data_IF_815995861659
#
_entry.id   IF_815995861659
#
_cell.length_a   1.000
_cell.length_b   1.000
_cell.length_c   1.000
_cell.angle_alpha   90.00
_cell.angle_beta   90.00
_cell.angle_gamma   90.00
#
_symmetry.space_group_name_H-M   'P 1'
#
loop_
_entity.id
_entity.type
_entity.pdbx_description
1 polymer ?
#
# COMPACT_ATOMS: atom_id res chain seq x y z
N UNK A 1 3.88 -2.58 -15.02
CA UNK A 1 3.90 -0.61 -15.05
C UNK A 1 2.39 -0.35 -15.51
N UNK A 2 2.23 -0.47 -16.93
CA UNK A 2 0.93 0.06 -17.62
C UNK A 2 -0.28 -0.40 -16.45
N UNK A 3 -0.32 -1.87 -16.08
CA UNK A 3 -1.42 -2.64 -15.34
C UNK A 3 -1.42 -1.82 -13.82
N UNK A 4 -0.42 -1.12 -13.14
CA UNK A 4 -0.50 -0.89 -12.20
C UNK A 4 -0.84 0.37 -12.00
N UNK A 5 -0.70 1.29 -13.24
CA UNK A 5 -2.02 2.61 -13.56
C UNK A 5 -2.95 2.23 -13.40
N UNK A 6 -3.29 1.34 -14.62
CA UNK A 6 -5.02 1.39 -14.76
C UNK A 6 -5.76 0.22 -13.81
N UNK A 7 -5.01 -0.51 -12.40
CA UNK A 7 -5.66 -0.61 -11.35
C UNK A 7 -5.99 0.50 -10.22
N UNK A 8 -4.90 1.00 -10.34
CA UNK A 8 -5.01 2.20 -9.41
C UNK A 8 -5.81 3.24 -9.52
N UNK A 9 -6.00 3.50 -11.33
CA UNK A 9 -7.19 4.54 -11.54
C UNK A 9 -8.30 4.36 -11.23
N UNK A 10 -8.35 2.83 -11.62
CA UNK A 10 -10.12 1.87 -11.74
C UNK A 10 -10.33 1.68 -10.44
N UNK A 11 -9.24 1.44 -9.38
CA UNK A 11 -9.76 1.58 -7.84
C UNK A 11 -10.33 2.82 -7.66
N UNK A 12 -9.51 3.46 -7.43
CA UNK A 12 -9.67 5.72 -6.83
C UNK A 12 -10.73 5.76 -7.43
N UNK A 13 -11.26 5.65 -8.54
CA UNK A 13 -12.71 6.16 -9.31
C UNK A 13 -13.72 5.41 -8.62
N UNK A 14 -13.76 4.15 -8.72
CA UNK A 14 -14.28 3.43 -7.92
C UNK A 14 -15.36 3.72 -6.43
N UNK A 15 -13.63 3.24 -5.75
CA UNK A 15 -14.05 3.15 -3.79
C UNK A 15 -14.87 4.39 -3.31
N UNK A 16 -14.32 5.54 -3.31
CA UNK A 16 -15.46 6.81 -3.05
C UNK A 16 -16.95 6.88 -3.52
N UNK A 17 -17.37 6.12 -4.29
CA UNK A 17 -18.86 5.96 -4.58
C UNK A 17 -19.07 4.64 -3.67
N UNK A 18 -18.57 3.46 -3.71
CA UNK A 18 -18.93 2.43 -3.20
C UNK A 18 -19.88 3.01 -1.35
N UNK A 19 -18.60 3.46 -0.99
CA UNK A 19 -19.22 4.35 0.57
C UNK A 19 -20.13 5.10 0.64
N UNK A 20 -20.28 5.96 -0.73
CA UNK A 20 -21.46 7.01 -0.90
C UNK A 20 -22.66 5.80 -1.05
N UNK A 21 -23.04 5.04 -1.95
CA UNK A 21 -23.93 4.15 -2.66
C UNK A 21 -24.70 3.42 -1.47
N UNK A 22 -23.84 3.04 0.03
CA UNK A 22 -24.01 2.22 0.69
C UNK A 22 -24.87 2.93 2.34
N UNK A 23 -24.50 4.50 2.31
CA UNK A 23 -24.83 5.20 2.91
C UNK A 23 -26.04 5.73 2.97
N UNK A 24 -26.34 6.76 1.21
CA UNK A 24 -26.47 7.27 0.94
C UNK A 24 -28.39 6.40 0.62
N UNK A 25 -28.52 5.81 -0.37
CA UNK A 25 -29.20 4.95 -1.42
C UNK A 25 -29.63 3.64 -1.17
N UNK A 26 -28.31 2.62 -0.55
CA UNK A 26 -29.42 2.11 0.49
C UNK A 26 -29.46 1.77 1.67
N UNK A 27 -29.21 3.54 2.67
CA UNK A 27 -29.40 3.32 3.72
C UNK A 27 -28.59 2.46 4.64
N UNK A 28 -27.23 1.72 4.91
CA UNK A 28 -26.58 1.29 5.58
C UNK A 28 -25.80 1.65 6.62
N UNK A 29 -26.30 1.36 7.93
CA UNK A 29 -25.60 2.06 8.73
C UNK A 29 -24.21 2.16 8.82
N UNK A 30 -23.84 2.88 9.45
CA UNK A 30 -22.15 3.35 9.43
C UNK A 30 -21.43 1.79 10.46
N UNK A 31 -21.50 1.50 10.74
CA UNK A 31 -21.32 0.42 11.53
C UNK A 31 -21.43 -1.08 10.73
N UNK A 32 -22.24 -1.32 9.88
CA UNK A 32 -22.16 -2.27 9.55
C UNK A 32 -21.49 -1.86 7.71
N UNK A 33 -21.24 -0.96 7.06
CA UNK A 33 -20.00 -0.36 6.27
C UNK A 33 -18.81 -0.63 6.67
N UNK A 34 -18.47 0.07 8.32
CA UNK A 34 -16.88 -0.11 8.66
C UNK A 34 -16.61 -1.88 9.04
N UNK A 35 -17.50 -2.33 9.44
CA UNK A 35 -17.25 -4.00 9.33
C UNK A 35 -17.38 -4.78 8.42
N UNK A 36 -18.02 -4.70 7.77
CA UNK A 36 -17.93 -4.98 5.66
C UNK A 36 -16.98 -4.86 5.34
N UNK A 37 -16.16 -3.68 4.85
CA UNK A 37 -15.04 -2.60 4.98
C UNK A 37 -13.87 -3.48 5.35
N UNK A 38 -13.87 -3.89 6.46
CA UNK A 38 -12.95 -4.33 7.67
C UNK A 38 -12.78 -5.90 7.47
N UNK A 39 -13.44 -7.06 7.50
CA UNK A 39 -13.80 -8.04 7.32
C UNK A 39 -13.57 -7.96 5.56
N UNK A 40 -13.46 -7.55 4.56
CA UNK A 40 -12.93 -7.29 3.33
C UNK A 40 -11.66 -7.38 3.24
N UNK A 41 -10.93 -5.96 3.89
CA UNK A 41 -9.18 -5.59 3.91
C UNK A 41 -8.85 -6.98 4.53
N UNK A 42 -9.41 -7.47 5.87
CA UNK A 42 -8.92 -8.57 6.20
C UNK A 42 -8.31 -9.76 5.51
N UNK A 43 -9.37 -10.27 4.99
CA UNK A 43 -9.43 -11.58 3.91
C UNK A 43 -8.61 -10.96 2.89
N UNK A 44 -8.21 -10.22 2.05
CA UNK A 44 -7.38 -9.44 1.42
C UNK A 44 -5.98 -9.74 1.88
N UNK A 45 -5.65 -9.20 3.01
CA UNK A 45 -4.39 -9.88 3.64
C UNK A 45 -3.91 -10.91 3.99
N UNK A 46 -4.75 -12.17 4.37
CA UNK A 46 -4.72 -13.41 4.49
C UNK A 46 -4.55 -14.12 2.95
N UNK A 47 -5.66 -14.25 2.47
CA UNK A 47 -5.61 -14.22 0.65
C UNK A 47 -4.18 -14.30 0.36
N UNK A 48 -3.67 -12.85 0.27
CA UNK A 48 -2.17 -12.26 -0.05
C UNK A 48 -0.60 -12.80 0.43
N UNK A 49 -1.19 -13.29 1.64
CA UNK A 49 0.11 -14.09 2.46
C UNK A 49 0.27 -15.22 1.75
N UNK A 50 -1.44 -15.72 1.48
CA UNK A 50 -1.17 -17.17 1.21
C UNK A 50 -1.06 -17.41 -0.13
N UNK A 51 -1.59 -16.74 -0.84
CA UNK A 51 -1.30 -17.12 -2.34
C UNK A 51 -0.04 -16.57 -2.74
N UNK A 52 1.02 -15.39 -2.39
CA UNK A 52 1.97 -15.12 -2.21
C UNK A 52 3.07 -16.37 -2.21
N UNK A 53 3.05 -17.38 -1.08
CA UNK A 53 3.27 -18.16 -1.14
C UNK A 53 3.35 -19.44 -1.93
N UNK A 54 1.73 -19.50 -2.66
CA UNK A 54 1.21 -20.42 -3.30
C UNK A 54 1.96 -19.82 -4.74
N UNK A 55 2.15 -18.92 -5.26
CA UNK A 55 2.65 -18.50 -6.56
C UNK A 55 3.55 -18.55 -6.64
N UNK A 56 4.87 -18.90 -5.66
CA UNK A 56 6.35 -19.48 -5.75
C UNK A 56 6.42 -20.95 -6.31
N UNK A 57 5.39 -21.15 -6.22
CA UNK A 57 4.99 -22.96 -6.14
C UNK A 57 4.36 -23.33 -7.74
N UNK A 58 2.97 -22.37 -7.83
CA UNK A 58 2.25 -22.59 -8.79
C UNK A 58 2.53 -21.47 -10.20
N UNK A 59 3.68 -20.51 -10.01
CA UNK A 59 3.64 -19.58 -10.45
C UNK A 59 2.88 -18.17 -10.78
N UNK A 60 3.91 -16.95 -10.58
CA UNK A 60 3.40 -15.87 -10.57
C UNK A 60 2.49 -15.35 -11.27
N UNK A 61 2.36 -15.71 -12.93
CA UNK A 61 1.62 -15.46 -13.83
C UNK A 61 0.43 -16.28 -13.49
N UNK A 62 0.16 -17.48 -12.93
CA UNK A 62 -1.08 -18.02 -12.53
C UNK A 62 -1.86 -17.39 -11.65
N UNK A 63 -1.19 -17.12 -10.44
CA UNK A 63 -2.00 -15.98 -9.70
C UNK A 63 -2.45 -14.48 -9.94
N UNK A 64 -1.71 -13.77 -10.36
CA UNK A 64 -1.98 -12.47 -11.01
C UNK A 64 -2.76 -12.58 -12.37
N UNK A 65 -2.88 -13.68 -13.22
CA UNK A 65 -4.40 -13.89 -13.75
C UNK A 65 -5.95 -14.16 -13.57
N UNK A 66 -5.25 -15.04 -12.28
CA UNK A 66 -6.50 -14.98 -11.52
C UNK A 66 -6.98 -14.24 -10.39
N UNK A 67 -5.85 -13.11 -10.55
CA UNK A 67 -6.57 -11.97 -9.47
C UNK A 67 -7.37 -11.03 -10.58
N UNK A 68 -6.50 -10.31 -11.88
CA UNK A 68 -7.40 -9.78 -12.74
C UNK A 68 -8.89 -10.70 -12.75
N UNK A 69 -9.18 -12.07 -13.36
CA UNK A 69 -10.25 -12.06 -13.35
C UNK A 69 -10.87 -12.18 -12.09
N UNK A 70 -10.96 -11.88 -10.84
CA UNK A 70 -11.47 -11.81 -10.14
C UNK A 70 -11.81 -10.42 -9.99
N UNK A 71 -10.78 -9.61 -9.99
CA UNK A 71 -10.98 -7.75 -10.32
C UNK A 71 -11.95 -7.56 -11.34
N UNK A 72 -12.13 -8.54 -12.69
CA UNK A 72 -13.49 -8.07 -13.51
C UNK A 72 -14.54 -8.74 -13.14
N UNK A 73 -14.45 -10.27 -12.66
CA UNK A 73 -16.01 -10.41 -12.52
C UNK A 73 -16.59 -9.45 -11.01
N UNK A 74 -15.77 -8.84 -9.90
CA UNK A 74 -16.18 -8.15 -9.50
C UNK A 74 -16.81 -7.20 -9.64
N UNK A 75 -16.20 -6.32 -10.77
CA UNK A 75 -16.97 -5.06 -11.32
C UNK A 75 -18.09 -5.27 -12.13
N UNK A 76 -18.12 -6.77 -13.08
CA UNK A 76 -19.50 -6.91 -13.79
C UNK A 76 -20.64 -7.32 -12.51
N UNK A 77 -20.23 -7.57 -11.47
CA UNK A 77 -21.06 -7.70 -10.18
C UNK A 77 -21.66 -6.09 -9.91
N UNK A 78 -20.23 -5.51 -9.83
CA UNK A 78 -20.83 -4.27 -9.01
C UNK A 78 -21.49 -3.17 -10.56
N UNK A 79 -21.36 -3.47 -11.84
CA UNK A 79 -22.71 -2.86 -13.09
C UNK A 79 -24.04 -3.68 -12.50
N UNK A 80 -24.19 -4.25 -12.21
CA UNK A 80 -25.89 -4.97 -12.19
C UNK A 80 -26.26 -4.71 -10.33
N UNK A 81 -25.66 -3.96 -9.60
CA UNK A 81 -25.73 -3.51 -8.38
C UNK A 81 -27.52 -3.06 -8.34
N UNK A 82 -28.66 -4.31 -7.65
CA UNK A 82 -29.74 -4.00 -7.33
C UNK A 82 -29.63 -3.74 -5.66
N UNK A 83 -29.38 -4.29 -5.11
CA UNK A 83 -29.13 -4.02 -2.92
C UNK A 83 -27.85 -3.85 -2.81
N UNK A 84 -28.09 -3.49 -1.49
CA UNK A 84 -26.31 -3.98 -0.69
C UNK A 84 -25.87 -5.04 -0.64
N UNK A 85 -26.39 -6.53 -0.70
CA UNK A 85 -25.50 -7.73 -1.04
C UNK A 85 -24.54 -7.85 -2.24
N UNK A 86 -25.04 -7.46 -3.40
CA UNK A 86 -24.51 -7.75 -4.25
C UNK A 86 -22.82 -6.68 -4.47
N UNK A 87 -23.04 -5.57 -3.95
CA UNK A 87 -22.63 -3.86 -3.70
C UNK A 87 -21.30 -5.19 -2.70
N UNK A 88 -21.63 -5.34 -1.50
CA UNK A 88 -20.85 -5.82 -0.73
C UNK A 88 -20.17 -7.19 -1.38
N UNK A 89 -20.67 -8.32 -2.15
CA UNK A 89 -20.29 -9.16 -2.89
C UNK A 89 -19.10 -8.76 -4.08
N UNK A 90 -19.42 -7.70 -4.30
CA UNK A 90 -18.35 -7.01 -5.35
C UNK A 90 -17.61 -6.67 -4.89
N UNK A 91 -17.59 -5.81 -3.80
CA UNK A 91 -16.40 -5.06 -2.81
C UNK A 91 -15.58 -5.80 -2.27
N UNK A 92 -16.17 -7.16 -2.01
CA UNK A 92 -15.15 -8.50 -1.34
C UNK A 92 -14.25 -9.11 -2.24
N UNK A 93 -15.06 -9.32 -3.03
CA UNK A 93 -13.99 -10.21 -4.27
C UNK A 93 -12.92 -9.07 -5.41
N UNK A 94 -13.15 -7.73 -5.35
CA UNK A 94 -12.40 -6.90 -5.18
C UNK A 94 -11.40 -6.92 -3.93
N UNK A 95 -11.63 -7.01 -2.89
CA UNK A 95 -10.58 -7.05 -2.38
C UNK A 95 -10.09 -8.00 -2.43
N UNK A 96 -10.15 -9.26 -2.15
CA UNK A 96 -9.57 -10.31 -2.35
C UNK A 96 -8.15 -10.43 -3.68
N UNK A 97 -9.01 -9.90 -4.81
CA UNK A 97 -8.35 -9.46 -5.88
C UNK A 97 -7.13 -9.05 -5.60
N UNK A 98 -7.23 -7.45 -5.28
CA UNK A 98 -6.28 -6.53 -4.93
C UNK A 98 -5.23 -7.17 -3.79
N UNK A 99 -5.43 -8.49 -2.99
CA UNK A 99 -4.56 -8.94 -2.08
C UNK A 99 -4.07 -10.10 -3.27
N UNK A 100 -4.15 -10.97 -4.06
CA UNK A 100 -3.55 -11.29 -5.16
C UNK A 100 -2.86 -10.65 -6.29
N UNK A 101 -3.13 -9.52 -6.39
CA UNK A 101 -2.51 -8.36 -7.49
C UNK A 101 -1.06 -7.76 -7.22
N UNK A 102 -1.73 -7.17 -5.69
CA UNK A 102 -0.43 -6.12 -5.37
C UNK A 102 1.28 -7.14 -4.85
N UNK A 103 0.70 -8.10 -4.04
CA UNK A 103 2.12 -8.61 -3.59
C UNK A 103 2.83 -9.50 -5.18
N UNK A 104 1.90 -10.12 -5.63
CA UNK A 104 2.52 -10.82 -6.90
C UNK A 104 3.44 -9.86 -7.80
N UNK A 105 2.74 -8.69 -8.06
CA UNK A 105 3.16 -7.51 -8.92
C UNK A 105 4.75 -6.85 -8.26
N UNK A 106 4.77 -7.34 -7.17
CA UNK A 106 5.86 -6.58 -6.45
C UNK A 106 6.88 -7.69 -6.96
N UNK A 107 6.46 -9.57 -6.26
CA UNK A 107 7.38 -10.17 -6.23
C UNK A 107 7.75 -10.00 -7.90
N UNK A 108 7.43 -10.47 -8.92
CA UNK A 108 7.66 -9.91 -10.43
C UNK A 108 8.34 -9.24 -10.70
N UNK A 109 8.42 -7.97 -10.35
CA UNK A 109 9.31 -6.64 -10.45
C UNK A 109 10.80 -7.76 -9.61
N UNK A 110 10.38 -8.17 -8.84
CA UNK A 110 11.76 -8.15 -7.76
C UNK A 110 12.10 -9.36 -7.73
N UNK A 111 12.17 -10.07 -9.22
CA UNK A 111 12.39 -11.45 -10.10
C UNK A 111 12.62 -10.84 -11.50
N UNK A 112 12.55 -9.79 -12.04
CA UNK A 112 12.29 -9.37 -13.04
C UNK A 112 14.00 -9.22 -13.62
N UNK A 113 15.17 -9.00 -12.93
CA UNK A 113 16.71 -8.61 -13.19
C UNK A 113 17.33 -9.61 -11.91
N UNK A 114 18.42 -9.91 -12.37
CA UNK A 114 19.99 -10.39 -11.56
C UNK A 114 19.94 -9.02 -10.71
N UNK A 115 20.31 -8.02 -11.98
CA UNK A 115 20.61 -6.53 -11.07
C UNK A 115 19.56 -5.58 -10.22
N UNK A 116 20.08 -5.28 -8.79
CA UNK A 116 19.50 -4.86 -8.12
C UNK A 116 19.32 -3.48 -7.96
N UNK A 117 19.96 -2.87 -8.61
CA UNK A 117 19.48 -1.99 -9.08
C UNK A 117 18.15 -1.38 -9.97
N UNK A 118 18.29 -2.37 -10.99
CA UNK A 118 17.23 -2.37 -11.96
C UNK A 118 16.10 -2.80 -11.34
N UNK A 119 16.22 -3.78 -10.20
CA UNK A 119 14.87 -3.77 -9.50
C UNK A 119 14.48 -2.89 -8.89
N UNK A 120 15.12 -2.28 -8.10
CA UNK A 120 14.92 -1.38 -7.14
C UNK A 120 14.64 0.37 -8.20
N UNK A 121 14.78 0.71 -9.19
CA UNK A 121 14.48 1.78 -10.33
C UNK A 121 12.99 1.43 -10.45
N UNK A 122 12.87 -0.10 -10.75
CA UNK A 122 11.43 -0.37 -11.09
C UNK A 122 10.15 -0.34 -9.78
N UNK A 123 10.91 -0.83 -8.81
CA UNK A 123 9.54 -0.57 -7.58
C UNK A 123 9.68 0.58 -6.94
N UNK A 124 10.22 1.69 -7.27
CA UNK A 124 10.38 3.62 -7.29
C UNK A 124 9.34 3.50 -8.20
N UNK A 125 9.17 3.35 -9.80
CA UNK A 125 8.34 3.75 -10.99
C UNK A 125 7.14 2.88 -10.37
N UNK A 126 7.20 1.42 -10.01
CA UNK A 126 5.66 1.17 -9.85
C UNK A 126 4.87 2.20 -8.65
N UNK A 127 5.81 2.47 -7.59
CA UNK A 127 4.90 3.45 -6.49
C UNK A 127 4.78 4.41 -6.91
N UNK A 128 5.42 5.32 -7.61
CA UNK A 128 5.08 6.53 -8.36
C UNK A 128 3.75 6.29 -8.99
N UNK A 129 3.79 5.44 -9.95
CA UNK A 129 2.69 5.01 -10.68
C UNK A 129 1.53 4.72 -10.31
N UNK A 130 1.34 4.21 -8.84
CA UNK A 130 0.21 4.09 -8.20
C UNK A 130 -0.56 5.35 -7.60
N UNK A 131 0.71 6.07 -7.59
CA UNK A 131 -0.02 7.45 -6.58
C UNK A 131 -0.09 8.42 -7.43
N UNK A 132 0.15 8.24 -9.39
CA UNK A 132 -0.10 8.97 -10.31
C UNK A 132 -2.15 8.22 -10.36
N UNK A 133 -2.27 7.01 -10.27
CA UNK A 133 -3.30 6.09 -10.34
C UNK A 133 -4.47 6.87 -9.25
N UNK A 134 -3.93 6.98 -8.00
CA UNK A 134 -4.65 7.32 -6.76
C UNK A 134 -5.09 9.04 -7.26
N UNK A 135 -4.50 9.64 -7.78
CA UNK A 135 -4.55 11.37 -7.73
C UNK A 135 -5.73 11.51 -8.81
N UNK A 136 -5.38 10.87 -10.15
CA UNK A 136 -6.14 10.95 -11.33
C UNK A 136 -7.44 10.34 -11.19
N UNK A 137 -8.08 8.92 -10.51
CA UNK A 137 -8.77 7.77 -10.21
C UNK A 137 -10.20 8.76 -9.94
N UNK A 138 -10.43 9.03 -8.71
CA UNK A 138 -11.23 9.82 -8.21
C UNK A 138 -12.07 11.37 -9.47
N UNK A 139 -10.47 12.16 -9.76
CA UNK A 139 -11.32 13.42 -10.56
C UNK A 139 -12.01 12.42 -11.71
N UNK A 140 -11.10 11.27 -12.38
CA UNK A 140 -12.10 10.33 -13.96
C UNK A 140 -13.64 10.05 -13.39
N UNK A 141 -13.44 9.85 -11.98
CA UNK A 141 -14.77 9.07 -11.84
C UNK A 141 -15.82 10.22 -11.37
N UNK A 142 -15.02 11.29 -11.05
CA UNK A 142 -16.64 12.08 -10.74
C UNK A 142 -17.07 12.96 -12.39
N UNK A 143 -15.68 12.79 -13.17
CA UNK A 143 -16.44 12.71 -14.93
C UNK A 143 -17.38 12.26 -15.27
N UNK A 144 -17.38 10.50 -15.08
CA UNK A 144 -17.94 9.61 -15.39
C UNK A 144 -19.15 9.50 -14.54
N UNK A 145 -18.99 9.65 -13.55
CA UNK A 145 -20.32 9.29 -12.37
C UNK A 145 -20.86 10.51 -12.25
N UNK A 146 -20.89 11.39 -12.79
CA UNK A 146 -21.75 12.84 -12.71
C UNK A 146 -23.51 12.87 -12.75
N UNK A 147 -23.32 11.20 -13.57
CA UNK A 147 -25.13 11.04 -13.37
C UNK A 147 -25.48 10.19 -12.81
N UNK A 148 -24.65 8.34 -13.09
CA UNK A 148 -24.84 7.38 -12.02
C UNK A 148 -23.61 6.52 -11.95
N UNK A 149 -23.57 6.06 -10.77
CA UNK A 149 -22.03 5.45 -10.21
C UNK A 149 -22.39 4.20 -11.34
N UNK A 150 -23.36 3.28 -11.58
CA UNK A 150 -23.22 2.33 -12.42
C UNK A 150 -22.17 2.52 -13.56
N UNK A 151 -21.80 4.06 -14.27
CA UNK A 151 -20.97 4.24 -15.22
C UNK A 151 -19.75 4.24 -14.85
N UNK A 152 -19.25 4.20 -13.69
CA UNK A 152 -17.93 4.30 -13.21
C UNK A 152 -17.65 2.49 -13.06
N UNK A 153 -18.35 1.74 -12.48
CA UNK A 153 -17.90 0.25 -12.52
C UNK A 153 -18.14 -0.37 -13.80
N UNK A 154 -18.65 0.20 -14.53
CA UNK A 154 -18.81 -1.09 -16.25
C UNK A 154 -17.69 -0.19 -17.19
N UNK A 155 -17.14 1.49 -16.82
CA UNK A 155 -15.64 1.94 -17.45
C UNK A 155 -14.82 1.13 -16.56
N UNK A 156 -14.53 1.02 -15.06
CA UNK A 156 -13.84 0.34 -14.32
C UNK A 156 -13.35 -1.34 -14.63
N UNK A 157 -14.71 -1.83 -15.02
CA UNK A 157 -14.60 -3.08 -16.00
C UNK A 157 -14.67 -3.37 -16.72
N UNK A 158 -14.55 -2.18 -18.11
CA UNK A 158 -13.87 -2.33 -19.55
C UNK A 158 -12.61 -2.28 -19.50
N UNK A 159 -11.95 -0.85 -18.69
CA UNK A 159 -10.39 -1.33 -18.36
C UNK A 159 -10.06 -2.25 -18.15
N UNK A 160 -10.07 -3.03 -16.93
CA UNK A 160 -10.24 -4.22 -16.17
C UNK A 160 -9.98 -5.39 -17.29
N UNK A 161 -10.91 -5.63 -18.23
CA UNK A 161 -11.28 -6.26 -19.38
C UNK A 161 -10.04 -6.41 -20.44
N UNK A 162 -10.01 -4.87 -20.71
CA UNK A 162 -8.59 -4.88 -21.62
C UNK A 162 -7.40 -5.22 -21.61
N UNK A 163 -7.59 -5.12 -20.23
CA UNK A 163 -5.98 -5.37 -19.42
C UNK A 163 -5.70 -6.87 -19.03
N UNK A 164 -7.17 -7.61 -18.82
CA UNK A 164 -7.27 -9.51 -18.89
C UNK A 164 -6.73 -9.39 -20.11
N UNK A 165 -7.63 -9.08 -21.35
CA UNK A 165 -7.12 -9.44 -22.63
C UNK A 165 -5.91 -9.57 -22.92
N UNK A 166 -5.47 -8.33 -22.71
CA UNK A 166 -3.89 -8.09 -23.00
C UNK A 166 -2.96 -8.96 -22.31
N UNK A 167 -2.78 -9.40 -20.54
CA UNK A 167 -2.49 -10.37 -20.30
C UNK A 167 -2.32 -11.56 -20.57
N UNK A 168 -3.67 -12.37 -21.26
CA UNK A 168 -3.69 -13.34 -22.13
C UNK A 168 -2.79 -13.47 -23.17
N UNK A 169 -2.94 -12.24 -24.34
CA UNK A 169 -2.56 -12.34 -25.58
C UNK A 169 -0.91 -11.85 -25.00
N UNK A 170 -0.17 -11.61 -24.03
CA UNK A 170 0.66 -11.64 -23.62
C UNK A 170 1.38 -13.06 -23.08
N UNK A 171 0.91 -13.58 -22.55
CA UNK A 171 1.34 -14.75 -21.57
C UNK A 171 0.83 -16.26 -22.52
N UNK A 172 -0.19 -16.31 -23.36
CA UNK A 172 -0.65 -17.21 -24.26
C UNK A 172 0.58 -17.17 -25.68
N UNK A 173 0.56 -15.53 -26.31
CA UNK A 173 0.80 -15.72 -27.55
C UNK A 173 2.41 -15.32 -28.22
N UNK A 174 3.16 -15.19 -26.71
CA UNK A 174 4.54 -15.12 -26.70
C UNK A 174 4.99 -16.07 -26.86
N UNK A 175 5.27 -16.51 -28.10
CA UNK A 175 6.61 -17.91 -28.11
C UNK A 175 7.56 -17.59 -26.88
N UNK A 176 7.41 -18.68 -26.09
CA UNK A 176 8.30 -18.79 -24.52
C UNK A 176 9.60 -17.79 -25.01
N UNK A 177 9.81 -16.89 -25.18
CA UNK A 177 11.30 -15.90 -24.84
C UNK A 177 10.77 -15.42 -22.89
N UNK A 178 10.78 -17.16 -22.69
CA UNK A 178 11.28 -17.20 -20.94
C UNK A 178 12.35 -15.79 -20.56
N UNK A 179 12.16 -15.48 -19.67
CA UNK A 179 13.49 -14.81 -19.05
C UNK A 179 14.01 -15.71 -18.30
N UNK A 180 14.33 -16.63 -18.76
CA UNK A 180 15.17 -17.74 -17.93
C UNK A 180 15.39 -18.33 -16.58
N UNK A 181 13.67 -18.72 -16.73
CA UNK A 181 12.83 -19.33 -15.82
C UNK A 181 14.12 -20.57 -15.48
N UNK A 182 14.48 -21.01 -17.03
CA UNK A 182 15.70 -22.19 -16.72
C UNK A 182 16.38 -21.79 -15.70
N UNK A 183 17.04 -20.72 -15.22
CA UNK A 183 18.19 -20.85 -14.17
C UNK A 183 17.65 -20.71 -12.34
N UNK A 184 16.20 -19.91 -12.66
CA UNK A 184 15.50 -20.02 -11.15
C UNK A 184 14.82 -20.91 -10.93
N UNK A 185 14.39 -22.40 -11.93
CA UNK A 185 13.75 -23.02 -11.53
C UNK A 185 15.06 -23.91 -11.06
N UNK A 186 16.14 -24.09 -11.00
CA UNK A 186 17.70 -24.77 -10.44
C UNK A 186 17.69 -24.29 -9.26
N UNK A 187 17.09 -23.13 -8.41
CA UNK A 187 16.45 -23.48 -7.12
C UNK A 187 15.97 -23.65 -6.10
N UNK A 188 15.04 -24.64 -7.04
CA UNK A 188 13.65 -25.65 -6.41
C UNK A 188 12.26 -24.50 -6.26
N UNK A 189 11.53 -25.11 -6.22
CA UNK A 189 9.94 -24.73 -5.53
C UNK A 189 10.01 -24.99 -3.97
N UNK A 190 10.04 -23.63 -3.43
CA UNK A 190 10.27 -23.82 -1.91
C UNK A 190 8.66 -24.32 -1.24
N UNK A 191 8.66 -25.69 -0.86
CA UNK A 191 6.97 -25.63 -0.03
C UNK A 191 6.76 -24.85 0.95
N UNK A 192 8.00 -24.62 1.75
CA UNK A 192 7.87 -24.32 2.95
C UNK A 192 7.70 -22.15 2.94
N UNK A 193 7.81 -21.30 1.61
CA UNK A 193 8.00 -20.35 1.75
C UNK A 193 7.19 -19.47 2.38
N UNK A 194 5.71 -19.52 2.88
CA UNK A 194 5.12 -19.04 3.60
C UNK A 194 5.64 -18.61 4.97
N UNK A 195 6.05 -19.97 5.63
CA UNK A 195 6.44 -20.53 6.93
C UNK A 195 7.78 -20.15 7.18
N UNK A 196 8.87 -19.74 6.31
CA UNK A 196 10.15 -19.55 6.07
C UNK A 196 10.07 -17.70 6.56
N UNK A 197 9.40 -16.89 5.42
CA UNK A 197 8.67 -16.22 5.82
C UNK A 197 8.05 -15.75 7.27
N UNK A 198 8.10 -16.02 7.47
CA UNK A 198 6.77 -16.00 8.86
C UNK A 198 7.94 -16.07 10.02
N UNK A 199 8.80 -17.48 9.85
CA UNK A 199 9.47 -17.63 10.70
C UNK A 199 11.67 -16.47 10.25
N UNK A 200 11.57 -15.31 9.34
CA UNK A 200 12.42 -14.86 9.03
C UNK A 200 12.71 -13.55 10.26
N UNK A 201 13.09 -13.57 11.32
CA UNK A 201 13.41 -12.47 12.25
C UNK A 201 13.41 -11.27 11.79
N UNK A 202 14.64 -10.86 11.01
CA UNK A 202 14.80 -9.31 10.23
C UNK A 202 13.52 -9.17 9.80
N UNK A 203 13.21 -10.10 8.86
CA UNK A 203 12.01 -9.51 8.29
C UNK A 203 10.72 -9.12 8.74
N UNK A 204 10.57 -10.01 9.95
CA UNK A 204 9.13 -10.17 11.20
C UNK A 204 9.45 -8.38 11.62
N UNK A 205 10.66 -8.30 11.98
CA UNK A 205 11.01 -7.18 12.70
C UNK A 205 10.48 -6.05 12.15
N UNK A 206 11.02 -5.95 10.42
CA UNK A 206 10.64 -5.07 9.57
C UNK A 206 9.42 -4.45 9.28
N UNK A 207 8.45 -6.06 9.23
CA UNK A 207 6.98 -5.75 9.21
C UNK A 207 6.09 -5.29 10.38
N UNK A 208 6.81 -5.20 11.43
CA UNK A 208 6.30 -4.89 12.69
C UNK A 208 6.60 -3.27 12.62
N UNK A 209 7.91 -3.15 12.36
CA UNK A 209 8.10 -1.70 12.05
C UNK A 209 7.02 -0.61 10.79
N UNK A 210 6.89 -1.64 9.72
CA UNK A 210 5.68 -1.48 8.80
C UNK A 210 4.27 -1.25 9.32
N UNK A 211 4.10 -2.03 9.83
CA UNK A 211 2.73 -1.88 10.92
C UNK A 211 2.60 -0.87 11.71
N UNK A 212 3.48 -0.21 12.67
CA UNK A 212 3.21 1.04 13.40
C UNK A 212 3.78 1.91 12.28
N UNK A 213 4.33 1.99 11.58
CA UNK A 213 4.22 2.91 10.21
C UNK A 213 3.22 3.54 9.77
N UNK A 214 2.34 2.34 9.32
CA UNK A 214 1.10 2.19 8.51
C UNK A 214 0.29 3.44 9.48
N UNK A 215 0.48 2.48 11.11
CA UNK A 215 -0.99 2.89 11.78
C UNK A 215 -0.99 4.08 12.18
N UNK A 216 0.48 4.89 11.81
CA UNK A 216 0.79 6.42 12.24
C UNK A 216 0.22 7.34 10.87
N UNK A 217 0.66 6.80 9.95
CA UNK A 217 0.46 7.04 8.49
C UNK A 217 -1.49 7.43 8.69
N UNK A 218 -2.28 6.21 8.91
CA UNK A 218 -3.68 5.92 8.45
C UNK A 218 -4.19 7.15 9.21
N UNK A 219 -3.74 7.48 10.47
CA UNK A 219 -4.56 9.00 11.01
C UNK A 219 -4.67 9.93 10.07
N UNK A 220 -3.69 10.35 8.64
CA UNK A 220 -3.99 11.09 7.72
C UNK A 220 -5.28 11.09 7.53
N UNK A 221 -5.59 10.10 6.63
CA UNK A 221 -6.72 9.69 5.97
C UNK A 221 -7.88 9.45 6.54
N UNK A 222 -7.79 8.96 7.93
CA UNK A 222 -9.03 8.70 8.70
C UNK A 222 -9.75 9.61 9.72
N UNK A 223 -8.46 10.14 10.94
CA UNK A 223 -8.72 10.26 12.00
C UNK A 223 -8.64 12.07 11.64
N UNK A 224 -7.65 12.51 11.33
CA UNK A 224 -7.19 13.98 10.46
C UNK A 224 -8.58 14.52 10.27
N UNK A 225 -9.35 14.19 8.92
CA UNK A 225 -10.58 14.35 8.58
C UNK A 225 -11.77 14.76 9.52
N UNK A 226 -11.84 13.68 10.67
CA UNK A 226 -12.89 13.50 11.51
C UNK A 226 -12.07 14.50 12.80
N UNK A 227 -11.08 15.42 12.93
CA UNK A 227 -10.67 16.12 13.81
C UNK A 227 -11.11 17.46 13.07
N UNK A 228 -10.59 17.51 11.80
CA UNK A 228 -11.21 18.64 10.69
C UNK A 228 -12.67 19.33 11.04
N UNK A 229 -13.25 18.28 11.11
CA UNK A 229 -14.86 18.29 11.03
C UNK A 229 -14.89 18.74 12.08
N UNK A 230 -14.92 18.34 13.55
CA UNK A 230 -14.70 18.89 15.01
C UNK A 230 -14.48 20.15 15.06
N UNK A 231 -12.79 20.72 14.45
CA UNK A 231 -12.84 22.08 14.72
C UNK A 231 -13.07 23.22 13.81
N UNK A 232 -13.47 22.69 12.70
CA UNK A 232 -14.27 23.32 11.56
C UNK A 232 -15.40 23.10 10.91
N UNK A 233 -16.64 22.91 12.27
CA UNK A 233 -17.72 22.57 11.69
C UNK A 233 -18.35 23.17 10.82
N UNK A 234 -18.26 24.52 10.26
CA UNK A 234 -19.06 25.13 9.24
C UNK A 234 -18.33 25.00 7.91
N UNK A 235 -17.01 24.86 7.79
CA UNK A 235 -16.03 24.50 6.44
C UNK A 235 -15.30 23.73 6.56
N UNK A 236 -15.06 22.53 6.72
CA UNK A 236 -13.50 21.74 6.86
C UNK A 236 -13.24 21.08 5.23
N UNK A 237 -14.28 21.23 4.68
CA UNK A 237 -14.01 20.48 3.35
C UNK A 237 -12.78 21.36 2.57
N UNK A 238 -12.40 22.56 2.47
CA UNK A 238 -11.12 23.42 1.86
C UNK A 238 -10.29 23.04 2.57
N UNK A 239 -9.47 23.00 3.59
CA UNK A 239 -8.62 22.80 3.89
C UNK A 239 -7.83 21.08 4.26
N UNK A 240 -9.13 20.13 4.69
CA UNK A 240 -9.06 18.60 4.03
C UNK A 240 -8.71 18.66 2.39
N UNK A 241 -9.84 19.40 1.49
CA UNK A 241 -9.59 18.99 -0.05
C UNK A 241 -7.65 19.90 -0.55
N UNK A 242 -7.25 20.56 0.38
CA UNK A 242 -5.65 21.25 -0.12
C UNK A 242 -4.97 20.39 0.66
N UNK A 243 -4.95 19.63 1.74
CA UNK A 243 -4.16 18.98 2.31
C UNK A 243 -3.92 17.71 1.77
N UNK A 244 -5.07 16.84 1.32
CA UNK A 244 -5.13 16.14 0.21
C UNK A 244 -4.44 16.34 -0.93
N UNK A 245 -4.70 17.47 -1.82
CA UNK A 245 -4.20 18.03 -2.87
C UNK A 245 -2.82 17.86 -3.29
N UNK A 246 -2.22 18.49 -1.76
CA UNK A 246 -0.81 18.69 -1.99
C UNK A 246 -0.25 17.77 -1.33
N UNK A 247 -0.57 16.30 -0.99
CA UNK A 247 0.16 15.27 -0.47
C UNK A 247 0.41 15.18 -2.36
N UNK A 248 -0.64 14.28 -2.54
CA UNK A 248 -0.61 13.76 -4.02
C UNK A 248 0.47 14.86 -4.87
N UNK A 249 -0.08 16.14 -4.95
CA UNK A 249 1.24 17.34 -5.69
C UNK A 249 2.27 16.43 -5.33
N UNK A 250 3.11 16.19 -3.63
CA UNK A 250 4.38 16.50 -3.52
C UNK A 250 5.13 14.80 -3.92
N UNK A 251 3.98 14.01 -3.69
CA UNK A 251 4.55 12.83 -4.22
C UNK A 251 4.73 13.06 -6.36
N UNK A 252 4.03 13.60 -6.61
CA UNK A 252 3.91 13.41 -8.10
C UNK A 252 5.12 14.02 -8.58
N UNK A 253 5.36 15.60 -7.77
CA UNK A 253 6.64 16.33 -8.27
C UNK A 253 7.85 15.92 -7.59
N UNK A 254 8.05 15.32 -6.12
CA UNK A 254 9.13 15.16 -5.43
C UNK A 254 9.69 13.91 -5.88
N UNK A 255 9.22 12.92 -6.24
CA UNK A 255 9.59 11.62 -6.31
C UNK A 255 10.79 11.58 -7.20
N UNK A 256 10.92 11.70 -8.25
CA UNK A 256 12.28 11.95 -8.86
C UNK A 256 13.53 12.46 -8.62
N UNK A 257 12.92 13.97 -8.43
CA UNK A 257 14.12 14.61 -7.70
C UNK A 257 14.33 13.82 -6.42
N UNK A 258 13.94 14.02 -4.91
CA UNK A 258 14.27 13.26 -3.96
C UNK A 258 15.24 11.78 -4.47
N UNK A 259 14.67 11.23 -5.14
CA UNK A 259 15.14 9.86 -5.69
C UNK A 259 16.85 9.82 -6.05
N UNK A 260 16.80 11.07 -7.01
CA UNK A 260 18.07 11.49 -7.34
C UNK A 260 18.90 11.80 -6.58
N UNK A 261 18.30 13.12 -5.37
CA UNK A 261 19.63 13.27 -4.25
C UNK A 261 19.55 11.82 -3.96
N UNK A 262 18.66 11.30 -3.14
CA UNK A 262 19.24 10.26 -1.91
C UNK A 262 19.41 8.81 -2.65
N UNK A 263 20.33 8.81 -4.35
CA UNK A 263 20.58 7.87 -4.88
C UNK A 263 21.88 7.52 -4.42
N UNK A 264 22.62 8.47 -3.85
CA UNK A 264 24.28 7.70 -3.37
C UNK A 264 23.93 7.07 -1.61
N UNK A 265 22.55 7.57 -1.58
CA UNK A 265 22.35 7.00 0.24
C UNK A 265 22.05 5.37 0.37
N UNK A 266 22.10 4.81 1.34
CA UNK A 266 21.73 3.70 1.90
C UNK A 266 20.38 3.72 2.02
N UNK A 267 20.08 2.52 2.02
CA UNK A 267 18.21 2.46 2.24
C UNK A 267 17.68 2.44 3.50
N UNK A 268 18.75 2.44 4.42
CA UNK A 268 19.08 2.60 5.86
C UNK A 268 18.47 3.94 6.40
N UNK A 269 19.31 4.80 5.54
CA UNK A 269 19.36 6.21 5.72
C UNK A 269 18.50 6.32 4.87
N UNK A 270 17.60 6.14 3.96
CA UNK A 270 16.41 6.43 3.07
C UNK A 270 15.52 6.30 4.41
N UNK A 271 15.42 5.18 4.68
CA UNK A 271 14.34 4.83 5.61
C UNK A 271 13.98 5.23 6.80
N UNK A 272 14.92 6.13 7.49
CA UNK A 272 15.56 6.60 8.37
C UNK A 272 14.68 8.05 8.47
N UNK A 273 15.14 8.67 7.42
CA UNK A 273 14.98 9.83 6.90
C UNK A 273 13.60 10.34 6.79
N UNK A 274 12.89 9.21 6.45
CA UNK A 274 11.21 9.06 5.75
C UNK A 274 10.69 8.81 7.48
N UNK A 275 11.06 8.21 8.47
CA UNK A 275 10.89 8.10 9.67
C UNK A 275 10.99 9.12 10.45
N UNK A 276 12.13 9.74 10.45
CA UNK A 276 12.17 10.94 11.19
C UNK A 276 11.18 12.49 10.19
N UNK A 277 11.32 12.41 9.32
CA UNK A 277 10.20 13.40 8.90
C UNK A 277 8.29 12.79 9.03
N UNK A 278 8.16 11.29 9.02
CA UNK A 278 7.08 11.19 9.72
C UNK A 278 7.29 11.40 10.99
N UNK A 279 7.99 11.16 11.88
CA UNK A 279 7.43 11.47 13.57
C UNK A 279 7.47 13.38 13.09
N UNK A 280 8.38 13.78 13.10
CA UNK A 280 8.17 15.52 12.72
C UNK A 280 7.25 16.24 12.50
N UNK A 281 6.41 15.25 11.23
CA UNK A 281 4.79 15.81 11.12
C UNK A 281 3.67 15.49 12.05
N UNK A 282 3.92 14.70 13.08
CA UNK A 282 3.26 14.44 14.27
C UNK A 282 3.59 14.85 15.13
N UNK A 283 5.06 15.37 15.22
CA UNK A 283 4.58 16.39 16.04
C UNK A 283 5.09 17.81 15.70
N UNK A 284 4.79 18.14 14.45
CA UNK A 284 3.88 19.63 13.79
C UNK A 284 2.23 19.57 13.93
N UNK A 285 1.84 18.44 13.80
CA UNK A 285 0.41 18.33 14.31
C UNK A 285 0.06 19.08 15.90
N UNK A 286 0.81 18.72 16.91
CA UNK A 286 0.58 19.00 18.19
C UNK A 286 0.13 20.58 17.93
N UNK A 287 0.67 21.52 16.98
CA UNK A 287 0.80 22.68 17.15
C UNK A 287 -0.84 23.07 16.11
N UNK A 288 -1.46 22.27 15.60
CA UNK A 288 -2.66 22.24 14.78
C UNK A 288 -3.91 23.27 15.14
N UNK A 289 -3.56 23.28 16.59
CA UNK A 289 -5.08 24.71 17.11
C UNK A 289 -4.63 25.86 17.67
N UNK A 290 -2.92 25.81 17.31
CA UNK A 290 -2.36 27.15 17.23
C UNK A 290 -2.15 27.64 15.75
N UNK A 291 -3.11 27.05 14.50
CA UNK A 291 -3.64 27.88 12.81
C UNK A 291 -3.32 26.85 12.04
N UNK A 292 -3.87 27.17 10.97
CA UNK A 292 -3.98 26.39 9.39
C UNK A 292 -2.94 25.85 8.91
N UNK A 293 -1.96 26.65 9.42
CA UNK A 293 -0.68 26.97 8.60
C UNK A 293 -0.34 25.40 9.20
N UNK A 294 -0.31 25.10 10.88
CA UNK A 294 0.62 23.84 10.78
C UNK A 294 0.14 22.52 10.14
N UNK A 295 -1.43 22.47 9.79
CA UNK A 295 -1.77 21.79 9.56
C UNK A 295 -0.90 21.46 8.24
N UNK A 296 -0.77 22.59 7.28
CA UNK A 296 -0.13 22.18 6.28
C UNK A 296 1.16 22.28 5.72
N UNK A 297 2.15 22.51 6.90
CA UNK A 297 3.34 22.25 7.21
C UNK A 297 3.29 20.46 7.58
N UNK A 298 2.47 19.92 8.36
CA UNK A 298 2.26 19.14 8.74
C UNK A 298 2.22 18.07 7.80
N UNK A 299 1.07 18.20 6.60
CA UNK A 299 1.49 17.10 5.35
C UNK A 299 2.00 17.59 4.41
N UNK A 300 3.37 18.61 4.20
CA UNK A 300 4.22 18.80 3.55
C UNK A 300 5.51 17.90 4.12
N UNK A 301 5.71 17.83 4.85
CA UNK A 301 6.72 16.84 5.84
C UNK A 301 6.56 15.28 5.52
N UNK A 302 5.46 15.45 6.00
CA UNK A 302 4.76 13.60 6.30
C UNK A 302 4.92 13.29 4.45
N UNK A 303 4.76 13.90 3.53
CA UNK A 303 4.44 13.92 2.09
C UNK A 303 6.00 13.65 1.90
N UNK A 304 6.63 14.26 1.94
CA UNK A 304 8.06 14.07 1.67
C UNK A 304 8.86 13.50 2.14
N UNK A 305 8.52 12.64 3.49
CA UNK A 305 8.56 11.65 4.17
C UNK A 305 8.28 10.67 3.35
N UNK A 306 6.74 10.25 3.08
CA UNK A 306 6.33 9.29 2.46
C UNK A 306 6.99 8.87 1.10
N UNK A 307 7.41 9.40 0.20
CA UNK A 307 8.26 9.80 -1.13
C UNK A 307 9.39 8.56 -0.98
N UNK A 308 9.49 9.24 0.22
CA UNK A 308 11.22 8.32 0.21
C UNK A 308 11.48 7.11 0.74
N UNK A 309 9.85 7.11 1.98
CA UNK A 309 10.02 5.54 2.52
C UNK A 309 9.18 4.62 1.85
N UNK A 310 8.00 5.09 1.20
CA UNK A 310 6.82 3.55 1.04
C UNK A 310 8.38 2.85 -0.05
N UNK A 311 8.73 3.37 -1.39
CA UNK A 311 9.23 2.63 -2.26
C UNK A 311 10.49 1.89 -1.17
N UNK A 312 11.11 2.46 -0.24
CA UNK A 312 12.52 2.12 0.49
C UNK A 312 11.61 0.65 1.25
N UNK A 313 10.30 0.84 1.75
CA UNK A 313 10.26 -0.44 2.06
C UNK A 313 10.15 -1.40 1.20
N UNK A 314 9.27 -1.22 0.35
CA UNK A 314 9.39 -2.09 -0.96
C UNK A 314 10.91 -2.56 -1.11
N UNK A 315 11.69 -2.34 -1.38
CA UNK A 315 13.45 -2.32 -1.94
C UNK A 315 13.85 -3.56 -0.44
N UNK A 316 13.49 -3.16 0.42
CA UNK A 316 14.10 -4.12 1.19
C UNK A 316 13.27 -5.37 1.63
N UNK A 317 11.71 -5.20 1.50
CA UNK A 317 11.67 -6.71 1.79
C UNK A 317 12.06 -7.42 0.39
N UNK A 318 12.59 -6.61 -0.67
CA UNK A 318 13.13 -7.20 -1.91
C UNK A 318 14.78 -7.91 -1.73
N UNK A 319 15.06 -6.89 -0.45
CA UNK A 319 16.96 -7.32 -0.52
C UNK A 319 16.67 -8.51 0.49
N UNK A 320 15.92 -8.56 1.32
CA UNK A 320 15.43 -9.59 2.40
C UNK A 320 14.97 -11.12 2.06
N UNK A 321 14.29 -11.15 1.36
CA UNK A 321 13.52 -12.26 0.03
C UNK A 321 14.38 -12.75 -0.63
N UNK A 322 14.62 -14.17 0.10
CA UNK A 322 15.34 -15.40 -1.19
C UNK A 322 14.64 -15.05 -2.56
N UNK A 323 15.32 -15.46 -3.85
CA UNK A 323 14.93 -15.26 -4.79
C UNK A 323 13.38 -16.43 -5.44
N UNK A 324 13.57 -17.53 -4.57
CA UNK A 324 12.68 -18.65 -4.84
C UNK A 324 11.61 -18.30 -3.70
N UNK A 325 11.59 -17.36 -3.07
CA UNK A 325 10.02 -16.45 -2.13
C UNK A 325 9.82 -15.74 -2.15
N UNK A 326 10.24 -14.60 -3.35
CA UNK A 326 9.52 -13.19 -3.26
C UNK A 326 8.21 -13.14 -3.35
N UNK A 327 7.65 -14.13 -3.45
CA UNK A 327 5.90 -14.39 -3.58
C UNK A 327 5.64 -14.37 -2.29
N UNK A 328 6.09 -15.22 -1.22
CA UNK A 328 6.10 -15.60 -0.12
C UNK A 328 5.87 -13.94 0.57
N UNK A 329 7.28 -13.50 0.61
CA UNK A 329 7.78 -12.10 1.22
C UNK A 329 7.02 -11.14 0.81
N UNK A 330 6.84 -10.93 0.20
CA UNK A 330 5.85 -9.58 -0.57
C UNK A 330 4.43 -10.01 -0.10
N UNK A 331 3.77 -11.47 0.04
CA UNK A 331 2.26 -11.58 0.30
C UNK A 331 2.41 -11.61 2.01
N UNK A 332 3.70 -11.93 2.88
CA UNK A 332 3.63 -11.49 4.39
C UNK A 332 3.97 -10.32 4.48
N UNK A 333 4.59 -9.31 3.90
CA UNK A 333 4.51 -8.06 4.07
C UNK A 333 3.43 -7.18 3.74
N UNK A 334 2.29 -7.77 2.82
CA UNK A 334 0.91 -6.86 3.31
C UNK A 334 0.28 -6.61 4.18
N UNK A 335 0.89 -7.57 5.72
CA UNK A 335 0.26 -7.51 6.54
C UNK A 335 0.25 -6.08 7.09
N UNK A 336 1.27 -5.31 6.73
CA UNK A 336 1.39 -4.25 7.12
C UNK A 336 0.59 -3.22 6.89
N UNK A 337 -0.65 -3.64 6.12
CA UNK A 337 -1.88 -2.78 6.16
C UNK A 337 -2.67 -2.92 7.20
N UNK A 338 -2.55 -4.02 8.07
CA UNK A 338 -3.44 -4.08 9.20
C UNK A 338 -3.01 -2.94 10.38
N UNK A 339 -2.10 -2.37 9.87
CA UNK A 339 -1.43 -0.85 10.81
C UNK A 339 -2.67 0.18 9.92
N UNK A 340 -2.69 0.66 9.41
CA UNK A 340 -3.69 1.29 8.65
C UNK A 340 -5.21 1.01 9.26
N UNK A 341 -5.16 -0.45 8.68
CA UNK A 341 -6.57 -0.45 9.60
C UNK A 341 -7.25 -0.23 10.53
N UNK A 342 -5.78 -0.37 11.81
CA UNK A 342 -6.38 -0.36 13.10
C UNK A 342 -6.22 1.44 13.55
N UNK A 343 -5.71 2.05 12.57
CA UNK A 343 -5.73 3.19 12.44
C UNK A 343 -7.14 4.11 13.11
N UNK A 344 -8.04 3.85 12.63
CA UNK A 344 -9.29 4.90 13.28
C UNK A 344 -9.61 4.40 14.54
N UNK A 345 -9.41 2.95 14.88
CA UNK A 345 -10.03 2.49 16.46
C UNK A 345 -9.09 3.36 17.28
N UNK A 346 -7.71 2.85 17.10
CA UNK A 346 -6.74 3.80 18.34
C UNK A 346 -6.74 5.20 18.28
N UNK A 347 -7.25 5.88 16.96
CA UNK A 347 -7.13 7.24 16.26
C UNK A 347 -8.04 8.13 17.08
N UNK A 348 -9.61 7.06 16.92
CA UNK A 348 -10.52 7.85 17.57
C UNK A 348 -10.89 7.47 19.14
N UNK A 349 -10.33 6.88 19.37
CA UNK A 349 -10.30 6.66 20.92
C UNK A 349 -9.41 6.86 21.79
N UNK A 350 -8.04 7.62 21.12
CA UNK A 350 -7.53 8.70 21.72
C UNK A 350 -7.78 9.67 21.33
N UNK A 351 -8.69 10.26 20.62
CA UNK A 351 -9.23 11.49 20.27
C UNK A 351 -10.23 12.05 21.13
N UNK A 352 -11.77 10.89 21.16
CA UNK A 352 -12.23 11.09 22.09
C UNK A 352 -12.58 10.97 23.17
N UNK A 353 -11.23 10.35 24.14
CA UNK A 353 -11.36 10.13 25.52
C UNK A 353 -10.32 11.03 26.01
N UNK A 354 -9.08 11.49 25.24
CA UNK A 354 -8.03 12.47 25.66
C UNK A 354 -7.90 13.27 24.96
N UNK A 355 -8.36 13.46 23.38
CA UNK A 355 -8.35 15.00 22.87
C UNK A 355 -6.63 14.73 21.83
N UNK A 356 -6.54 16.07 20.84
CA UNK A 356 -5.60 16.00 19.76
C UNK A 356 -3.96 15.78 20.36
N UNK A 357 -3.88 16.02 21.54
CA UNK A 357 -2.93 16.21 21.99
C UNK A 357 -2.36 14.74 22.46
N UNK A 358 -2.91 13.74 22.88
CA UNK A 358 -2.75 12.26 22.89
C UNK A 358 -3.07 11.58 21.82
N UNK A 359 -3.51 11.93 20.46
CA UNK A 359 -3.55 11.58 19.40
C UNK A 359 -1.87 11.72 18.88
N UNK A 360 -1.72 13.25 18.42
CA UNK A 360 -0.46 13.79 17.57
C UNK A 360 0.52 13.14 18.82
N UNK A 361 0.51 13.20 19.75
CA UNK A 361 1.24 12.99 20.91
C UNK A 361 2.23 11.48 21.18
N UNK A 362 0.85 10.81 20.70
CA UNK A 362 0.73 9.16 20.84
C UNK A 362 1.87 9.00 19.39
N UNK A 363 1.24 9.09 18.25
CA UNK A 363 1.83 8.94 16.72
C UNK A 363 3.45 9.70 17.10
N UNK A 364 3.80 10.22 17.48
CA UNK A 364 4.90 11.19 17.63
C UNK A 364 5.67 10.25 18.62
N UNK A 365 5.46 9.69 19.50
CA UNK A 365 6.03 8.71 20.33
C UNK A 365 6.30 6.81 19.61
N UNK A 366 5.17 6.84 18.90
CA UNK A 366 5.21 5.75 18.43
C UNK A 366 5.96 5.60 17.54
N UNK A 367 6.32 6.65 16.69
CA UNK A 367 7.20 6.96 15.32
C UNK A 367 8.99 7.02 15.60
N UNK A 368 9.00 7.68 16.96
CA UNK A 368 10.06 7.48 17.83
C UNK A 368 10.79 6.20 18.06
N UNK A 369 9.72 5.48 18.99
CA UNK A 369 9.82 3.85 18.91
C UNK A 369 10.32 3.27 17.47
N UNK A 370 9.53 3.43 16.62
CA UNK A 370 10.13 2.72 15.28
C UNK A 370 11.39 2.89 14.84
N UNK A 371 11.65 4.00 14.91
CA UNK A 371 12.84 4.74 14.41
C UNK A 371 14.01 3.96 15.15
N UNK A 372 14.06 4.05 16.48
CA UNK A 372 15.02 3.28 17.28
C UNK A 372 15.07 2.09 17.33
N UNK A 373 13.49 1.14 16.96
CA UNK A 373 13.95 -0.03 16.56
C UNK A 373 14.57 -0.18 15.67
N UNK A 374 14.57 0.72 14.29
CA UNK A 374 15.18 0.19 12.87
C UNK A 374 16.39 0.57 12.93
N UNK A 375 17.18 1.38 14.01
CA UNK A 375 18.23 2.04 14.20
C UNK A 375 19.25 0.35 15.08
N UNK A 376 18.15 -0.14 16.00
CA UNK A 376 18.58 -1.27 16.49
C UNK A 376 18.57 -2.36 15.70
N UNK A 377 18.11 -2.50 14.12
CA UNK A 377 18.39 -3.57 13.39
C UNK A 377 18.89 -3.68 12.45
N UNK A 378 19.29 -2.43 12.24
CA UNK A 378 20.41 -1.79 11.20
C UNK A 378 21.80 -1.93 12.38
N UNK A 379 22.25 -2.11 13.40
CA UNK A 379 23.41 -2.39 14.54
C UNK A 379 23.37 -3.41 14.15
N UNK A 380 22.44 -4.76 14.55
CA UNK A 380 22.14 -6.01 14.51
C UNK A 380 22.73 -6.95 13.29
N UNK A 381 21.87 -6.29 12.05
CA UNK A 381 22.87 -6.10 10.79
C UNK A 381 24.38 -6.03 10.19
N UNK A 382 24.58 -5.06 11.32
CA UNK A 382 26.18 -4.60 11.03
C UNK A 382 27.09 -5.73 11.98
N UNK A 383 26.70 -5.94 12.84
CA UNK A 383 27.20 -6.70 13.77
C UNK A 383 27.68 -8.04 13.13
N UNK A 384 26.34 -8.67 12.83
CA UNK A 384 26.41 -10.12 12.11
C UNK A 384 27.08 -10.04 11.03
N UNK A 385 27.38 -9.05 10.13
CA UNK A 385 28.28 -8.78 8.79
C UNK A 385 29.73 -9.14 9.33
N UNK A 386 30.00 -7.99 10.71
CA UNK A 386 31.27 -8.46 11.04
C UNK A 386 32.21 -9.40 11.89
N UNK A 387 31.03 -9.97 12.41
CA UNK A 387 31.42 -11.37 12.69
C UNK A 387 31.46 -12.58 11.51
N UNK A 388 31.20 -12.48 10.43
CA UNK A 388 30.94 -13.27 9.18
C UNK A 388 32.24 -13.69 8.85
N UNK A 389 32.61 -12.18 8.56
CA UNK A 389 33.95 -11.23 7.86
C UNK A 389 35.09 -11.90 8.88
N UNK A 390 35.06 -12.39 10.52
CA UNK A 390 36.17 -12.43 11.12
C UNK A 390 36.39 -14.09 11.65
N UNK A 391 35.03 -14.70 11.11
CA UNK A 391 35.17 -16.16 11.36
C UNK A 391 35.38 -16.72 9.86
N UNK A 392 35.23 -16.05 8.46
CA UNK A 392 35.62 -16.81 7.16
C UNK A 392 37.21 -16.19 6.77
N UNK A 393 38.28 -15.37 7.90
CA UNK A 393 40.11 -14.82 7.61
C UNK A 393 40.59 -15.67 8.59
N UNK A 394 40.31 -16.70 8.82
CA UNK A 394 41.38 -17.97 9.61
C UNK A 394 41.05 -18.68 8.77
#
# INVERSE_FOLDING_TARGET
MQLTVLTRVSHFMVWPLVTLILSRDLEEGPAQIGLYMTLAMAASLLIGAFFGGLSDRVGRTRILGGGLLLTLVSFVILTVIDNAALLYVGVFLNSLAKGLIEPISNSIISNSSKDRTFREKLLKRRYFLMNVGAAIGPVIGIFIGYRYAVDVFTVAGLVTLTMFVRFLWVTLGAEKVAPDESDLAKEGLNKNGLKNALLDKPFMLLLLCNICVMAVYGQIDITLPQVLSTLLPNDPTGLLSLMLTLNAAIIILLQFPLDKLLSVKSLSFRANFGITLLALSQAIFLLADSGWLYWIVGVVILSVGEVVLFPTISIKVDRLAPNNMKGAYFGVAQMYEFGFAISPLVGGLLLSEFGMLYLWGGMTVLTLAVLALYQLINLLERNNNLKGETNNGI
#
